data_IF_330753850028
#
_entry.id   IF_330753850028
#
_cell.length_a   1.000
_cell.length_b   1.000
_cell.length_c   1.000
_cell.angle_alpha   90.00
_cell.angle_beta   90.00
_cell.angle_gamma   90.00
#
_symmetry.space_group_name_H-M   'P 1'
#
loop_
_entity.id
_entity.type
_entity.pdbx_description
1 polymer ?
#
# COMPACT_ATOMS: atom_id res chain seq x y z
N UNK A 1 18.53 -47.14 69.67
CA UNK A 1 17.76 -46.99 70.88
C UNK A 1 19.44 -46.25 71.28
N UNK A 2 18.73 -45.63 71.76
CA UNK A 2 19.70 -44.13 72.65
C UNK A 2 20.77 -43.90 71.96
N UNK A 3 20.88 -42.60 72.08
CA UNK A 3 21.66 -41.24 71.53
C UNK A 3 22.92 -41.17 72.62
N UNK A 4 24.14 -40.73 72.10
CA UNK A 4 24.95 -40.10 72.84
C UNK A 4 26.04 -38.93 72.46
N UNK A 5 26.30 -37.49 72.95
CA UNK A 5 26.87 -36.27 72.71
C UNK A 5 28.25 -36.60 72.20
N UNK A 6 28.15 -35.47 71.40
CA UNK A 6 29.34 -34.69 71.03
C UNK A 6 30.46 -34.64 72.70
N UNK A 7 31.47 -34.17 72.19
CA UNK A 7 32.53 -33.06 72.97
C UNK A 7 34.01 -32.91 71.75
N UNK A 8 34.35 -31.60 71.51
CA UNK A 8 35.32 -30.89 71.01
C UNK A 8 36.67 -31.06 71.17
N UNK A 9 37.74 -30.67 70.10
CA UNK A 9 38.24 -29.49 70.58
C UNK A 9 39.13 -29.46 68.78
N UNK A 10 38.80 -28.18 68.28
CA UNK A 10 40.32 -27.12 67.57
C UNK A 10 40.78 -27.79 66.58
N UNK A 11 41.22 -27.11 65.45
CA UNK A 11 42.41 -26.62 64.94
C UNK A 11 41.86 -25.48 63.67
N UNK A 12 42.66 -24.58 64.34
CA UNK A 12 42.64 -23.21 63.33
C UNK A 12 43.02 -23.30 61.95
N UNK A 13 42.00 -22.98 60.87
CA UNK A 13 42.58 -22.71 59.74
C UNK A 13 42.25 -21.23 59.13
N UNK A 14 43.43 -21.11 58.37
CA UNK A 14 43.35 -19.33 57.69
C UNK A 14 41.95 -18.94 56.91
N UNK A 15 41.80 -17.92 57.03
CA UNK A 15 40.92 -17.30 56.19
C UNK A 15 41.45 -16.79 55.00
N UNK A 16 41.30 -17.05 54.10
CA UNK A 16 41.88 -16.26 52.97
C UNK A 16 40.03 -15.39 52.25
N UNK A 17 40.30 -14.48 52.45
CA UNK A 17 38.96 -13.55 52.12
C UNK A 17 39.70 -13.15 50.44
N UNK A 18 38.38 -13.52 49.59
CA UNK A 18 38.52 -13.13 48.23
C UNK A 18 37.28 -12.09 48.43
N UNK A 19 38.05 -10.70 47.72
CA UNK A 19 36.71 -9.70 47.97
C UNK A 19 36.12 -9.57 46.49
N UNK A 20 35.08 -10.15 46.16
CA UNK A 20 33.76 -10.16 45.39
C UNK A 20 33.43 -9.05 45.53
N UNK A 21 33.88 -7.90 44.48
CA UNK A 21 33.21 -6.54 44.20
C UNK A 21 32.29 -6.87 43.31
N UNK A 22 31.24 -5.57 43.07
CA UNK A 22 29.92 -5.73 42.77
C UNK A 22 30.21 -5.41 40.90
N UNK A 23 29.82 -6.56 40.28
CA UNK A 23 30.04 -6.91 39.23
C UNK A 23 28.59 -5.57 38.75
N UNK A 24 28.77 -4.85 37.88
CA UNK A 24 27.73 -3.37 37.80
C UNK A 24 27.40 -4.58 36.43
N UNK A 25 26.06 -4.69 36.33
CA UNK A 25 25.68 -5.31 35.16
C UNK A 25 24.79 -4.66 34.57
N UNK A 26 25.78 -3.41 33.45
CA UNK A 26 24.59 -2.83 32.74
C UNK A 26 24.17 -3.59 31.58
N UNK A 27 22.63 -3.60 32.32
CA UNK A 27 21.49 -4.04 30.93
C UNK A 27 21.62 -3.15 29.76
N UNK A 28 22.14 -2.95 29.34
CA UNK A 28 22.00 -1.94 27.62
C UNK A 28 20.69 -2.57 27.45
N UNK A 29 19.65 -1.61 27.33
CA UNK A 29 18.16 -1.62 27.06
C UNK A 29 18.06 -1.72 25.96
N UNK A 30 18.05 -2.52 25.15
CA UNK A 30 17.44 -2.51 23.44
C UNK A 30 16.46 -1.70 23.42
N UNK A 31 16.23 -0.09 23.40
CA UNK A 31 15.34 0.57 23.04
C UNK A 31 14.82 -0.68 21.42
N UNK A 32 13.47 -1.07 21.82
CA UNK A 32 12.74 -1.18 20.41
C UNK A 32 12.94 -0.39 19.79
N UNK A 33 13.35 -0.50 18.46
CA UNK A 33 14.05 0.76 17.28
C UNK A 33 12.46 1.17 16.69
N UNK A 34 12.03 1.65 16.56
CA UNK A 34 10.79 1.83 15.83
C UNK A 34 11.19 2.75 14.44
N UNK A 35 11.34 1.21 13.83
CA UNK A 35 11.37 0.80 12.49
C UNK A 35 10.14 0.67 12.10
N UNK A 36 9.09 2.15 12.12
CA UNK A 36 7.53 1.82 11.40
C UNK A 36 7.89 1.75 10.29
N UNK A 37 8.63 0.43 9.42
CA UNK A 37 8.61 0.40 8.09
C UNK A 37 7.52 0.23 7.32
N UNK A 38 7.03 1.28 6.48
CA UNK A 38 6.04 0.57 5.20
C UNK A 38 6.44 0.30 4.00
N UNK A 39 6.40 -1.23 4.13
CA UNK A 39 7.23 -2.26 3.13
C UNK A 39 6.14 -2.15 2.22
N UNK A 40 4.64 -2.03 1.52
CA UNK A 40 3.74 -2.42 1.17
C UNK A 40 2.81 -1.67 0.77
N UNK A 41 2.16 -1.60 0.03
CA UNK A 41 0.72 -0.65 -0.49
C UNK A 41 -0.59 -0.84 0.32
N UNK A 42 -0.64 0.45 0.90
CA UNK A 42 -1.73 0.36 2.07
C UNK A 42 -1.06 0.47 3.64
N UNK A 43 0.06 0.71 3.66
CA UNK A 43 1.04 0.33 4.84
C UNK A 43 1.17 -0.90 5.69
N UNK A 44 1.18 -0.56 6.85
CA UNK A 44 1.56 -2.15 7.46
C UNK A 44 0.21 -2.94 7.47
N UNK A 45 -0.80 -2.00 7.79
CA UNK A 45 -2.06 -2.67 7.93
C UNK A 45 -3.40 -2.96 6.42
N UNK A 46 -2.00 -2.37 5.30
CA UNK A 46 -2.78 -2.22 4.45
C UNK A 46 -4.40 -1.55 4.50
N UNK A 47 -4.15 -0.67 4.87
CA UNK A 47 -5.90 -0.09 5.05
C UNK A 47 -5.37 2.05 5.23
N UNK A 48 -4.20 2.11 4.33
CA UNK A 48 -3.97 3.71 4.96
C UNK A 48 -3.90 4.28 6.42
N UNK A 49 -3.82 3.29 7.10
CA UNK A 49 -3.66 3.96 8.52
C UNK A 49 -2.33 3.76 8.88
N UNK A 50 -2.02 4.72 10.12
CA UNK A 50 -0.32 4.85 10.63
C UNK A 50 -0.23 5.21 11.84
N UNK A 51 0.19 4.12 12.92
CA UNK A 51 0.38 4.66 14.02
C UNK A 51 1.48 5.27 14.30
N UNK A 52 1.32 6.56 14.33
CA UNK A 52 2.38 7.62 14.66
C UNK A 52 1.68 8.36 15.41
N UNK A 53 2.38 9.51 16.04
CA UNK A 53 2.15 10.47 16.87
C UNK A 53 2.72 11.97 16.96
N UNK A 54 1.90 13.03 17.31
CA UNK A 54 2.90 14.14 17.82
C UNK A 54 3.03 14.98 16.06
N UNK A 55 2.33 14.67 15.06
CA UNK A 55 2.02 15.26 13.86
C UNK A 55 1.63 16.83 14.54
N UNK A 56 2.06 17.68 13.79
CA UNK A 56 1.76 19.27 13.76
C UNK A 56 -0.09 18.90 14.17
N UNK A 57 -0.82 19.97 14.32
CA UNK A 57 -2.28 20.59 14.54
C UNK A 57 -2.66 21.34 12.99
N UNK A 58 -1.60 21.88 12.68
CA UNK A 58 -1.77 22.83 11.54
C UNK A 58 -0.49 23.09 10.96
N UNK A 59 0.09 23.77 9.23
CA UNK A 59 1.08 23.85 9.01
C UNK A 59 0.83 25.70 9.10
N UNK A 60 2.15 26.24 8.50
CA UNK A 60 2.68 27.34 8.08
C UNK A 60 1.70 27.76 6.80
N UNK A 61 1.63 28.48 6.23
CA UNK A 61 1.35 29.11 4.80
C UNK A 61 2.01 28.41 3.24
N UNK A 62 3.22 28.34 3.74
CA UNK A 62 4.37 27.48 2.91
C UNK A 62 4.15 26.06 2.81
N UNK A 63 3.20 25.90 4.41
CA UNK A 63 3.57 24.28 4.27
C UNK A 63 4.63 23.59 5.23
N UNK A 64 4.63 22.19 5.70
CA UNK A 64 5.22 21.31 6.13
C UNK A 64 6.83 22.08 5.82
N UNK A 65 8.00 21.55 6.80
CA UNK A 65 9.20 21.88 6.58
C UNK A 65 9.77 20.99 5.45
N UNK A 66 10.12 21.20 4.29
CA UNK A 66 10.43 20.39 3.61
C UNK A 66 11.96 19.89 4.35
N UNK A 67 12.20 18.52 4.00
CA UNK A 67 13.56 17.72 4.19
C UNK A 67 14.42 17.86 2.97
N UNK A 68 13.66 17.11 1.99
CA UNK A 68 14.40 17.55 0.55
C UNK A 68 13.55 17.33 -0.64
N UNK A 69 13.50 17.46 -1.74
CA UNK A 69 13.03 17.77 -3.55
C UNK A 69 13.82 17.60 -4.12
N UNK A 70 13.76 16.56 -5.20
CA UNK A 70 14.16 16.03 -6.37
C UNK A 70 13.32 15.71 -7.31
N UNK A 71 14.26 15.89 -8.65
CA UNK A 71 13.34 14.87 -10.12
C UNK A 71 13.44 13.73 -9.74
N UNK A 72 12.80 13.07 -10.36
CA UNK A 72 12.58 11.79 -10.52
C UNK A 72 12.23 11.23 -12.38
N UNK A 73 11.16 11.06 -12.63
CA UNK A 73 10.66 10.52 -14.04
C UNK A 73 8.92 10.32 -13.53
N UNK A 74 8.64 9.57 -15.03
CA UNK A 74 7.13 9.69 -14.72
C UNK A 74 6.78 8.51 -14.56
N UNK A 75 4.94 8.98 -13.75
CA UNK A 75 4.89 7.29 -13.39
C UNK A 75 3.94 7.54 -11.48
N UNK A 76 3.58 6.98 -11.15
CA UNK A 76 2.54 6.60 -10.15
C UNK A 76 2.35 5.67 -9.43
N UNK A 77 3.67 5.09 -9.29
CA UNK A 77 4.35 4.11 -8.04
C UNK A 77 4.35 4.22 -7.01
N UNK A 78 3.80 3.75 -5.60
CA UNK A 78 4.03 4.41 -4.53
C UNK A 78 5.15 4.41 -3.90
N UNK A 79 5.35 4.78 -2.83
CA UNK A 79 7.03 4.60 -2.36
C UNK A 79 6.93 3.93 -1.27
N UNK A 80 7.89 3.02 -0.86
CA UNK A 80 8.46 1.99 -0.04
C UNK A 80 9.51 2.52 0.81
N UNK A 81 9.12 2.16 2.15
CA UNK A 81 10.37 2.47 2.97
C UNK A 81 10.84 1.65 3.94
N UNK A 82 12.10 1.04 3.82
CA UNK A 82 12.92 -0.15 5.05
C UNK A 82 13.35 0.66 6.39
N UNK A 83 12.87 2.12 6.25
CA UNK A 83 13.46 3.82 7.56
C UNK A 83 14.63 4.24 7.27
N UNK A 84 15.91 3.36 6.31
CA UNK A 84 16.79 4.02 5.69
C UNK A 84 16.77 3.92 4.24
N UNK A 85 15.92 3.57 3.35
CA UNK A 85 15.80 3.78 1.83
C UNK A 85 14.25 3.82 1.35
N UNK A 86 14.18 4.85 0.69
CA UNK A 86 12.95 4.90 -0.28
C UNK A 86 13.16 3.55 -1.48
N UNK A 87 11.95 3.10 -2.34
CA UNK A 87 11.83 2.46 -2.99
C UNK A 87 10.58 2.29 -3.76
N UNK A 88 11.06 2.99 -5.05
CA UNK A 88 9.76 3.42 -5.97
C UNK A 88 10.25 3.19 -7.21
N UNK A 89 8.76 3.38 -8.22
CA UNK A 89 9.58 2.89 -10.11
C UNK A 89 9.08 4.62 -10.57
N UNK A 90 9.93 4.62 -11.98
CA UNK A 90 9.36 5.53 -12.77
C UNK A 90 9.60 5.15 -14.07
N UNK A 91 9.37 5.91 -15.22
CA UNK A 91 9.57 5.65 -16.10
C UNK A 91 10.72 6.72 -16.80
N UNK A 92 11.56 6.75 -17.57
CA UNK A 92 12.61 7.54 -18.09
C UNK A 92 12.04 8.26 -18.99
N UNK A 93 12.42 9.90 -19.09
CA UNK A 93 12.02 10.71 -19.93
C UNK A 93 12.87 10.03 -21.42
N UNK A 94 11.94 10.05 -22.07
CA UNK A 94 12.11 9.57 -23.54
C UNK A 94 11.81 9.92 -24.69
N UNK A 95 12.42 10.79 -25.71
CA UNK A 95 12.26 11.24 -26.70
C UNK A 95 10.59 10.78 -27.51
N UNK A 96 10.15 11.50 -27.98
CA UNK A 96 8.11 10.88 -28.12
C UNK A 96 8.77 10.39 -29.84
N UNK A 97 8.40 9.36 -29.67
CA UNK A 97 8.84 8.04 -30.93
C UNK A 97 7.00 8.28 -31.53
N UNK A 98 7.18 9.08 -32.76
CA UNK A 98 6.47 9.46 -33.07
C UNK A 98 6.33 8.46 -34.57
N UNK A 99 5.89 6.99 -34.28
CA UNK A 99 5.74 6.20 -35.11
C UNK A 99 4.90 6.52 -36.29
N UNK A 100 5.25 6.49 -37.78
CA UNK A 100 4.62 7.02 -38.67
C UNK A 100 3.54 5.70 -39.00
N UNK A 101 3.89 4.13 -38.52
CA UNK A 101 2.84 3.45 -38.57
C UNK A 101 2.57 2.88 -37.35
N UNK A 102 2.39 3.60 -36.27
CA UNK A 102 1.58 3.92 -35.38
C UNK A 102 1.70 2.47 -33.79
N UNK A 103 2.98 1.89 -34.30
CA UNK A 103 3.05 0.83 -32.91
C UNK A 103 4.64 1.35 -32.14
N UNK A 104 3.83 0.86 -30.42
CA UNK A 104 5.05 1.22 -29.55
C UNK A 104 5.69 2.63 -29.13
N UNK A 105 5.09 3.10 -27.58
CA UNK A 105 6.30 3.66 -27.09
C UNK A 105 7.24 3.35 -26.43
N UNK A 106 8.20 3.14 -27.38
CA UNK A 106 9.78 3.04 -26.72
C UNK A 106 9.98 2.96 -25.09
N UNK A 107 10.68 2.91 -24.43
CA UNK A 107 11.11 3.55 -22.92
C UNK A 107 10.83 2.65 -21.79
N UNK A 108 12.54 2.99 -21.32
CA UNK A 108 12.90 2.27 -19.87
C UNK A 108 11.67 2.62 -18.59
N UNK A 109 11.94 1.49 -18.11
CA UNK A 109 11.39 1.89 -16.89
C UNK A 109 12.79 1.52 -15.79
N UNK A 110 12.14 2.27 -14.66
CA UNK A 110 13.57 2.03 -13.32
C UNK A 110 12.58 1.88 -12.14
N UNK A 111 13.73 0.60 -11.51
CA UNK A 111 13.46 0.75 -10.09
C UNK A 111 14.38 1.31 -9.34
N UNK A 112 14.05 2.48 -8.05
CA UNK A 112 15.40 2.99 -7.76
C UNK A 112 15.15 2.79 -6.22
N UNK A 113 16.22 2.77 -5.47
CA UNK A 113 16.62 2.98 -4.25
C UNK A 113 16.72 4.32 -3.73
N UNK A 114 16.37 5.37 -2.92
CA UNK A 114 16.77 6.34 -2.75
C UNK A 114 16.93 6.56 -1.25
N UNK A 115 18.26 7.06 -0.65
CA UNK A 115 18.35 7.46 0.77
C UNK A 115 16.84 7.89 1.14
N UNK A 116 16.66 8.10 2.35
CA UNK A 116 15.44 8.39 3.11
C UNK A 116 15.13 10.03 3.70
N UNK A 117 16.98 10.06 3.90
CA UNK A 117 17.59 11.00 4.84
C UNK A 117 17.96 12.62 3.86
N UNK A 118 17.91 12.25 2.53
CA UNK A 118 18.48 13.68 1.56
C UNK A 118 18.19 12.90 0.18
N UNK A 119 16.66 12.14 -0.26
CA UNK A 119 16.44 11.87 -1.73
C UNK A 119 17.78 10.87 -2.92
N UNK A 120 19.33 10.67 -2.15
CA UNK A 120 20.66 10.27 -3.36
C UNK A 120 19.51 8.98 -3.19
N UNK A 121 20.64 9.18 -4.92
CA UNK A 121 20.05 7.52 -5.61
C UNK A 121 21.02 6.79 -4.78
N UNK A 122 20.58 5.54 -4.20
CA UNK A 122 21.27 4.47 -4.06
C UNK A 122 21.74 3.48 -4.79
N UNK A 123 21.08 2.55 -5.70
CA UNK A 123 21.15 2.13 -7.02
C UNK A 123 20.21 1.98 -7.93
N UNK A 124 19.71 2.21 -8.88
CA UNK A 124 18.90 2.26 -10.21
C UNK A 124 19.08 1.19 -10.93
N UNK A 125 17.97 0.08 -11.38
CA UNK A 125 17.45 -1.25 -11.56
C UNK A 125 16.81 -0.90 -13.53
N UNK A 126 17.28 -0.59 -14.44
CA UNK A 126 16.36 -0.14 -15.90
C UNK A 126 16.44 -1.23 -16.87
N UNK A 127 15.00 -1.02 -16.99
CA UNK A 127 14.75 -2.40 -18.10
C UNK A 127 13.54 -1.75 -19.18
N UNK A 128 13.86 -2.97 -20.07
CA UNK A 128 12.84 -2.37 -21.26
C UNK A 128 11.49 -2.96 -21.14
N UNK A 129 10.44 -1.68 -21.39
CA UNK A 129 9.14 -2.02 -21.05
C UNK A 129 8.44 -0.85 -21.77
N UNK A 130 8.58 -1.55 -22.84
CA UNK A 130 7.41 -1.22 -24.50
C UNK A 130 5.54 -1.27 -23.86
N UNK A 131 5.25 -0.94 -24.61
CA UNK A 131 3.71 -0.12 -24.22
C UNK A 131 3.58 0.55 -25.58
N UNK A 132 2.05 0.00 -25.80
CA UNK A 132 0.85 0.49 -26.89
C UNK A 132 0.23 2.10 -26.09
N UNK A 133 -0.41 2.42 -26.99
CA UNK A 133 -1.19 4.01 -26.64
C UNK A 133 -1.86 3.67 -26.10
N UNK A 134 -3.02 2.58 -26.04
CA UNK A 134 -3.73 2.26 -25.05
C UNK A 134 -2.62 2.44 -23.78
N UNK A 135 -1.99 1.51 -23.16
CA UNK A 135 -2.00 1.30 -21.65
C UNK A 135 -1.15 2.61 -21.07
N UNK A 136 -0.77 3.81 -22.25
CA UNK A 136 -0.35 5.01 -21.77
C UNK A 136 -0.90 6.35 -22.37
N UNK A 137 -2.00 6.07 -22.35
CA UNK A 137 -3.11 7.25 -23.09
C UNK A 137 -3.17 8.44 -22.45
N UNK A 138 -4.08 9.10 -21.93
CA UNK A 138 -4.26 10.53 -21.19
C UNK A 138 -3.99 10.41 -19.62
N UNK A 139 -3.56 9.00 -19.53
CA UNK A 139 -3.14 8.98 -17.64
C UNK A 139 -1.38 9.01 -17.60
N UNK A 140 -0.41 9.14 -18.43
CA UNK A 140 1.08 8.87 -17.78
C UNK A 140 1.16 7.53 -18.40
N UNK A 141 3.10 7.76 -18.34
CA UNK A 141 3.27 6.73 -18.85
C UNK A 141 4.14 5.68 -18.03
N UNK A 142 4.04 6.09 -16.78
CA UNK A 142 5.22 5.60 -16.22
C UNK A 142 4.14 4.54 -15.22
N UNK A 143 5.18 3.65 -14.36
CA UNK A 143 4.60 2.42 -13.50
C UNK A 143 3.82 2.87 -12.48
N UNK A 144 2.85 1.91 -12.03
CA UNK A 144 1.32 2.44 -11.43
C UNK A 144 1.66 1.24 -10.03
N UNK A 145 1.91 0.33 -10.00
CA UNK A 145 1.74 -0.54 -9.03
C UNK A 145 3.35 -0.10 -7.73
N UNK A 146 3.17 -0.38 -7.05
CA UNK A 146 3.75 0.04 -5.51
C UNK A 146 4.38 -1.03 -5.21
N UNK A 147 6.03 -0.89 -4.96
CA UNK A 147 6.63 -1.84 -4.55
C UNK A 147 6.32 -2.97 -3.01
N UNK A 148 6.88 -4.20 -3.34
CA UNK A 148 6.81 -4.76 -1.88
C UNK A 148 8.31 -5.43 -1.09
N UNK A 149 8.78 -5.01 -0.25
CA UNK A 149 9.44 -5.37 0.48
C UNK A 149 9.05 -5.96 1.53
N UNK A 150 9.27 -7.54 1.18
CA UNK A 150 9.20 -8.84 2.00
C UNK A 150 10.03 -9.53 1.89
N UNK A 151 10.58 -10.16 3.34
CA UNK A 151 11.57 -11.40 3.80
C UNK A 151 13.04 -10.73 3.13
N UNK A 152 13.46 -9.73 3.01
CA UNK A 152 14.65 -9.35 2.52
C UNK A 152 14.92 -9.49 1.13
N UNK A 153 13.62 -9.13 0.20
CA UNK A 153 13.56 -9.11 -1.34
C UNK A 153 12.42 -8.29 -1.74
N UNK A 154 12.99 -7.12 -2.66
CA UNK A 154 11.88 -6.28 -3.68
C UNK A 154 11.19 -7.01 -4.48
N UNK A 155 10.45 -6.92 -4.44
CA UNK A 155 8.76 -7.16 -5.68
C UNK A 155 7.96 -6.01 -6.34
N UNK A 156 8.37 -5.26 -8.11
CA UNK A 156 7.71 -4.64 -8.61
C UNK A 156 7.24 -4.92 -9.57
N UNK A 157 6.18 -4.62 -10.07
CA UNK A 157 5.32 -5.04 -11.56
C UNK A 157 5.38 -3.64 -12.29
N UNK A 158 5.73 -3.22 -13.39
CA UNK A 158 5.99 -2.45 -14.54
C UNK A 158 4.53 -1.92 -15.15
N UNK A 159 4.28 -0.78 -15.40
CA UNK A 159 3.70 -0.53 -16.82
C UNK A 159 3.01 -1.73 -17.53
N UNK A 160 3.91 -2.72 -17.80
CA UNK A 160 3.69 -3.53 -19.38
C UNK A 160 3.49 -4.68 -18.11
N UNK A 161 3.30 -5.34 -17.02
CA UNK A 161 2.92 -6.07 -16.80
C UNK A 161 4.51 -6.91 -16.52
N UNK A 162 5.69 -6.61 -16.28
CA UNK A 162 6.99 -6.52 -16.14
C UNK A 162 7.10 -6.88 -14.16
N UNK A 163 7.52 -8.71 -14.50
CA UNK A 163 7.09 -8.12 -12.84
C UNK A 163 9.14 -8.51 -12.12
N UNK A 164 9.37 -8.02 -11.67
CA UNK A 164 11.19 -8.10 -11.07
C UNK A 164 10.91 -8.86 -9.53
N UNK A 165 11.76 -9.75 -8.79
CA UNK A 165 12.32 -9.47 -7.75
C UNK A 165 13.65 -9.38 -7.41
N UNK A 166 13.85 -8.45 -6.84
CA UNK A 166 15.29 -8.17 -6.87
C UNK A 166 15.74 -7.61 -5.19
N UNK A 167 17.51 -8.15 -5.26
CA UNK A 167 17.87 -7.57 -3.87
C UNK A 167 17.94 -6.23 -3.53
N UNK A 168 17.13 -5.68 -2.52
CA UNK A 168 17.39 -4.57 -1.97
C UNK A 168 18.61 -3.81 -1.68
N UNK A 169 19.55 -4.42 -1.83
CA UNK A 169 20.70 -3.51 -1.53
C UNK A 169 21.85 -3.07 -2.53
N UNK A 170 21.22 -3.95 -3.98
CA UNK A 170 21.87 -3.53 -5.32
C UNK A 170 21.34 -3.28 -6.40
N UNK A 171 20.05 -3.47 -6.18
CA UNK A 171 19.27 -3.79 -7.43
C UNK A 171 19.44 -4.96 -8.42
N UNK A 172 19.95 -6.19 -8.21
CA UNK A 172 20.64 -7.38 -8.82
C UNK A 172 18.95 -7.76 -9.00
N UNK A 173 18.81 -8.05 -10.31
CA UNK A 173 17.34 -9.27 -10.25
C UNK A 173 17.47 -10.56 -9.81
N UNK A 174 17.20 -11.25 -9.13
CA UNK A 174 17.21 -12.32 -8.66
C UNK A 174 16.46 -13.41 -9.49
N UNK A 175 15.03 -12.99 -9.96
CA UNK A 175 13.70 -13.21 -10.91
C UNK A 175 13.28 -12.15 -11.75
N UNK A 176 12.50 -12.92 -13.07
CA UNK A 176 11.64 -12.10 -13.07
C UNK A 176 10.79 -12.84 -14.06
N UNK A 177 9.49 -12.56 -14.42
CA UNK A 177 8.26 -13.04 -14.58
C UNK A 177 7.59 -11.78 -15.97
N UNK A 178 7.25 -12.04 -17.33
CA UNK A 178 6.63 -10.91 -17.95
C UNK A 178 5.22 -11.98 -18.03
N UNK A 179 4.34 -11.05 -17.09
CA UNK A 179 2.89 -11.51 -16.86
C UNK A 179 2.12 -11.52 -18.47
N UNK A 180 2.39 -10.76 -18.92
CA UNK A 180 1.32 -10.67 -20.19
C UNK A 180 1.80 -11.28 -21.36
N UNK A 181 3.41 -12.00 -21.77
CA UNK A 181 3.62 -13.00 -22.66
C UNK A 181 3.93 -14.19 -22.29
N UNK A 182 3.96 -14.73 -20.90
CA UNK A 182 4.68 -15.60 -20.40
C UNK A 182 2.57 -16.95 -19.90
N UNK A 183 1.77 -16.37 -19.99
CA UNK A 183 0.47 -16.87 -19.60
C UNK A 183 -0.45 -16.32 -21.03
N UNK A 184 -0.56 -17.34 -21.86
CA UNK A 184 -1.32 -17.31 -22.80
C UNK A 184 -2.59 -16.53 -22.35
N UNK A 185 -3.17 -15.21 -23.23
CA UNK A 185 -4.73 -14.88 -22.90
C UNK A 185 -4.75 -14.29 -21.57
N UNK A 186 -3.43 -14.04 -21.10
CA UNK A 186 -3.56 -12.73 -19.56
C UNK A 186 -4.16 -11.40 -20.60
N UNK A 187 -5.28 -11.15 -19.10
CA UNK A 187 -5.47 -9.88 -19.52
C UNK A 187 -4.60 -9.11 -19.25
N UNK A 188 -4.30 -8.20 -20.79
CA UNK A 188 -4.10 -6.65 -21.18
C UNK A 188 -4.55 -5.70 -20.61
N UNK A 189 -4.45 -5.11 -19.59
CA UNK A 189 -4.30 -3.65 -19.43
C UNK A 189 -4.81 -2.93 -20.02
N UNK A 190 -6.03 -1.94 -20.65
CA UNK A 190 -5.98 -0.48 -21.10
C UNK A 190 -5.36 0.68 -20.75
N UNK A 191 -4.98 0.68 -19.76
CA UNK A 191 -4.20 1.95 -18.88
C UNK A 191 -3.40 1.19 -17.56
N UNK A 192 -2.62 0.20 -18.31
CA UNK A 192 -1.37 -0.29 -17.73
C UNK A 192 -1.47 -1.26 -16.55
N UNK A 193 -0.65 -2.10 -16.16
CA UNK A 193 -0.49 -3.15 -14.88
C UNK A 193 -0.56 -1.75 -13.90
N UNK A 194 -1.42 -1.85 -12.83
CA UNK A 194 -1.59 -1.20 -11.44
C UNK A 194 -1.73 -2.09 -10.01
N UNK A 195 -2.04 -3.12 -10.06
CA UNK A 195 -2.44 -3.83 -9.03
C UNK A 195 -0.84 -4.44 -8.19
N UNK A 196 -0.93 -4.38 -7.28
CA UNK A 196 0.38 -4.67 -6.57
C UNK A 196 0.83 -5.94 -5.97
N UNK A 197 1.85 -6.97 -5.79
CA UNK A 197 2.27 -7.81 -5.87
C UNK A 197 1.81 -7.69 -3.95
N UNK A 198 1.45 -9.13 -3.63
CA UNK A 198 0.81 -9.43 -2.21
C UNK A 198 1.54 -10.80 -1.69
N UNK A 199 2.33 -10.84 -0.56
CA UNK A 199 2.65 -11.26 0.05
C UNK A 199 2.00 -12.91 0.85
N UNK A 200 2.33 -14.00 0.68
CA UNK A 200 1.55 -14.88 1.86
C UNK A 200 2.81 -15.73 2.07
N UNK A 201 2.71 -16.01 3.25
CA UNK A 201 3.54 -17.37 3.95
C UNK A 201 4.73 -18.02 3.15
N UNK A 202 5.84 -17.81 2.34
CA UNK A 202 6.33 -17.73 1.51
C UNK A 202 6.30 -17.75 -0.09
N UNK A 203 4.87 -17.41 -0.40
CA UNK A 203 4.84 -16.91 -1.85
C UNK A 203 4.40 -15.46 -1.63
N UNK A 204 4.63 -15.41 -3.41
CA UNK A 204 4.20 -13.82 -3.39
C UNK A 204 2.94 -13.72 -5.36
N UNK A 205 1.91 -13.01 -5.07
CA UNK A 205 0.68 -13.60 -5.28
C UNK A 205 0.51 -12.51 -6.15
N UNK A 206 -0.05 -12.91 -7.36
CA UNK A 206 -0.31 -11.63 -8.58
C UNK A 206 -1.44 -11.94 -9.16
N UNK A 207 -1.99 -10.80 -9.63
CA UNK A 207 -3.41 -10.69 -10.64
C UNK A 207 -2.86 -10.56 -12.36
N UNK A 208 -3.18 -12.01 -12.64
CA UNK A 208 -2.73 -11.90 -14.37
C UNK A 208 -3.62 -11.96 -14.82
N UNK A 209 -4.77 -12.45 -14.90
CA UNK A 209 -6.25 -12.34 -15.45
C UNK A 209 -6.11 -13.35 -16.69
N UNK A 210 -7.37 -14.01 -17.01
CA UNK A 210 -7.49 -14.65 -17.65
C UNK A 210 -7.67 -16.24 -17.70
N UNK A 211 -7.83 -16.94 -19.01
CA UNK A 211 -8.27 -18.67 -18.07
C UNK A 211 -7.38 -19.23 -17.67
N UNK A 212 -7.26 -19.73 -16.66
CA UNK A 212 -6.58 -20.36 -15.71
C UNK A 212 -5.72 -20.34 -14.87
N UNK A 213 -5.26 -18.49 -15.47
CA UNK A 213 -4.46 -17.97 -14.52
C UNK A 213 -4.70 -16.35 -14.13
N UNK A 214 -6.13 -16.51 -13.38
CA UNK A 214 -6.91 -15.12 -12.98
C UNK A 214 -6.06 -15.27 -11.69
N UNK A 215 -5.32 -15.53 -10.74
CA UNK A 215 -4.10 -15.25 -10.10
C UNK A 215 -3.85 -16.13 -10.65
N UNK A 216 -2.31 -15.79 -9.79
CA UNK A 216 -0.93 -16.77 -10.03
C UNK A 216 0.26 -16.59 -8.67
N UNK A 217 0.38 -17.70 -8.18
CA UNK A 217 1.28 -17.19 -7.12
C UNK A 217 2.92 -17.69 -7.33
N UNK A 218 3.78 -17.36 -7.11
CA UNK A 218 5.26 -17.57 -7.47
C UNK A 218 5.69 -17.96 -5.64
N UNK A 219 6.86 -18.90 -5.65
CA UNK A 219 8.20 -19.23 -4.41
C UNK A 219 8.47 -17.78 -4.56
N UNK A 220 8.62 -17.17 -3.37
CA UNK A 220 8.93 -15.96 -3.35
C UNK A 220 10.98 -15.89 -3.96
N UNK A 221 11.50 -17.14 -3.84
CA UNK A 221 12.92 -16.89 -3.78
C UNK A 221 12.88 -17.03 -5.03
N UNK A 222 12.87 -18.31 -5.71
CA UNK A 222 13.13 -19.08 -6.60
C UNK A 222 12.49 -18.50 -7.84
N UNK A 223 10.83 -17.82 -7.80
CA UNK A 223 9.96 -17.36 -9.21
C UNK A 223 8.70 -18.32 -9.48
N UNK A 224 9.58 -19.26 -9.01
CA UNK A 224 9.14 -20.60 -9.56
C UNK A 224 7.70 -20.87 -9.20
N UNK A 225 6.60 -20.72 -10.33
CA UNK A 225 5.10 -20.70 -10.30
C UNK A 225 4.44 -22.26 -9.38
N UNK A 226 3.78 -21.81 -7.88
CA UNK A 226 3.35 -23.16 -7.34
C UNK A 226 2.09 -23.52 -7.29
N UNK A 227 1.15 -22.32 -7.81
CA UNK A 227 -0.42 -22.75 -8.26
C UNK A 227 -0.45 -21.32 -8.90
N UNK A 228 -1.22 -21.57 -10.21
CA UNK A 228 -2.50 -20.57 -11.07
C UNK A 228 -3.65 -21.24 -11.15
N UNK A 229 -4.37 -20.27 -10.90
CA UNK A 229 -5.93 -20.21 -10.82
C UNK A 229 -6.82 -19.46 -11.52
N UNK A 230 -8.33 -20.02 -11.55
CA UNK A 230 -9.66 -19.27 -12.07
C UNK A 230 -9.87 -18.56 -12.97
N UNK A 231 -10.48 -18.34 -13.88
CA UNK A 231 -10.92 -17.67 -15.10
C UNK A 231 -11.61 -16.57 -15.19
N UNK A 232 -11.01 -15.26 -14.28
CA UNK A 232 -11.16 -14.27 -14.21
C UNK A 232 -10.26 -12.78 -15.21
N UNK A 233 -10.92 -11.81 -15.61
CA UNK A 233 -10.27 -10.77 -16.04
C UNK A 233 -9.57 -10.51 -15.18
N UNK A 234 -8.33 -9.50 -15.37
CA UNK A 234 -7.50 -8.53 -14.44
C UNK A 234 -8.00 -7.41 -14.57
N UNK A 235 -8.37 -6.89 -12.98
CA UNK A 235 -8.42 -5.23 -12.65
C UNK A 235 -7.46 -4.28 -12.07
N UNK A 236 -7.71 -3.05 -11.37
CA UNK A 236 -6.74 -2.32 -11.23
C UNK A 236 -6.38 -2.38 -9.46
N UNK A 237 -7.25 -2.92 -8.72
CA UNK A 237 -7.42 -3.27 -7.41
C UNK A 237 -6.26 -4.04 -6.89
N UNK A 238 -5.62 -3.76 -6.16
CA UNK A 238 -4.26 -4.53 -5.16
C UNK A 238 -4.95 -5.90 -4.27
N UNK A 239 -4.99 -6.73 -4.33
CA UNK A 239 -5.29 -8.30 -3.65
C UNK A 239 -5.30 -7.67 -1.91
N UNK A 240 -6.09 -8.01 -1.13
CA UNK A 240 -6.37 -7.86 0.29
C UNK A 240 -6.42 -9.34 1.15
N UNK A 241 -5.80 -9.15 1.89
CA UNK A 241 -6.24 -10.43 2.92
C UNK A 241 -7.11 -9.81 3.84
N UNK A 242 -8.20 -11.00 4.25
CA UNK A 242 -9.42 -10.64 5.46
C UNK A 242 -8.80 -12.06 5.94
N UNK A 243 -9.75 -11.82 7.23
CA UNK A 243 -10.50 -12.94 7.89
C UNK A 243 -11.33 -12.88 8.32
N UNK A 244 -12.01 -14.15 7.76
CA UNK A 244 -13.75 -14.48 7.82
C UNK A 244 -13.94 -15.31 8.71
N UNK A 245 -14.33 -15.62 10.11
CA UNK A 245 -15.11 -16.58 10.85
C UNK A 245 -13.59 -17.28 10.86
N UNK A 246 -12.15 -16.45 11.65
CA UNK A 246 -10.95 -17.12 11.67
C UNK A 246 -9.96 -18.05 10.65
N UNK A 247 -11.00 -17.94 9.46
CA UNK A 247 -10.30 -18.17 8.16
C UNK A 247 -9.95 -17.35 7.52
N UNK A 248 -8.75 -17.59 6.75
CA UNK A 248 -8.07 -16.14 5.82
C UNK A 248 -8.51 -16.34 4.63
N UNK A 249 -8.77 -15.51 4.16
CA UNK A 249 -9.31 -15.17 2.84
C UNK A 249 -8.53 -14.12 1.94
N UNK A 250 -8.05 -14.50 0.33
CA UNK A 250 -7.62 -13.11 -0.32
C UNK A 250 -8.70 -12.44 -1.00
N UNK A 251 -8.87 -11.33 -0.75
CA UNK A 251 -9.54 -10.27 -1.57
C UNK A 251 -9.17 -10.16 -2.81
N UNK A 252 -9.41 -10.51 -4.18
CA UNK A 252 -9.19 -9.77 -5.38
C UNK A 252 -10.38 -9.05 -6.06
N UNK A 253 -10.66 -7.83 -6.22
CA UNK A 253 -11.27 -7.10 -7.20
C UNK A 253 -11.07 -7.58 -8.74
N UNK A 254 -11.55 -8.46 -9.49
CA UNK A 254 -11.72 -8.90 -10.67
C UNK A 254 -12.12 -7.85 -11.58
N UNK A 255 -11.98 -7.87 -12.92
CA UNK A 255 -12.58 -7.15 -13.88
C UNK A 255 -14.29 -7.14 -14.02
N UNK A 256 -15.20 -8.13 -13.53
CA UNK A 256 -16.71 -8.27 -13.60
C UNK A 256 -17.03 -8.82 -11.87
N UNK A 257 -16.20 -8.88 -11.24
CA UNK A 257 -16.84 -9.44 -9.90
C UNK A 257 -15.66 -9.43 -8.82
N UNK A 258 -15.80 -8.99 -7.80
CA UNK A 258 -15.12 -9.18 -6.31
C UNK A 258 -15.24 -10.61 -5.29
N UNK A 259 -13.74 -11.25 -5.59
CA UNK A 259 -13.93 -12.24 -5.46
C UNK A 259 -13.32 -12.74 -3.88
N UNK A 260 -13.28 -14.00 -2.97
CA UNK A 260 -12.00 -14.67 -2.20
C UNK A 260 -11.87 -15.65 -2.69
N UNK A 261 -10.41 -15.82 -2.22
CA UNK A 261 -9.55 -17.57 -2.71
C UNK A 261 -9.21 -17.48 -1.62
N UNK A 262 -8.72 -19.13 -1.46
CA UNK A 262 -7.50 -19.32 -0.30
C UNK A 262 -6.40 -18.94 -0.47
N UNK A 263 -5.61 -18.11 0.29
CA UNK A 263 -3.99 -17.59 -0.58
C UNK A 263 -2.79 -18.31 -0.36
N UNK A 264 -3.08 -19.88 0.20
CA UNK A 264 -2.39 -21.18 0.01
C UNK A 264 -2.19 -21.90 -1.12
N UNK A 265 -3.05 -21.80 -1.91
CA UNK A 265 -3.74 -22.79 -2.89
C UNK A 265 -4.08 -21.96 -4.04
N UNK A 266 -4.79 -21.20 -4.10
CA UNK A 266 -5.77 -20.19 -4.84
C UNK A 266 -7.40 -20.89 -5.30
N UNK A 267 -7.91 -21.97 -4.23
CA UNK A 267 -9.01 -22.56 -4.31
C UNK A 267 -10.33 -21.35 -4.24
N UNK A 268 -11.56 -21.26 -5.22
CA UNK A 268 -12.20 -20.34 -5.03
C UNK A 268 -13.36 -20.30 -3.76
N UNK A 269 -13.27 -19.25 -2.81
CA UNK A 269 -14.26 -19.43 -1.60
C UNK A 269 -15.92 -18.87 -2.27
N UNK A 270 -15.74 -17.72 -2.70
CA UNK A 270 -16.82 -17.15 -3.09
C UNK A 270 -16.67 -16.11 -4.47
N UNK A 271 -17.87 -15.67 -5.24
CA UNK A 271 -17.50 -14.29 -5.78
C UNK A 271 -19.27 -13.59 -5.95
N UNK A 272 -18.92 -12.48 -6.14
CA UNK A 272 -19.71 -11.77 -6.12
C UNK A 272 -19.65 -10.53 -7.16
N UNK A 273 -21.06 -10.68 -8.39
CA UNK A 273 -20.71 -10.10 -9.50
C UNK A 273 -20.60 -8.44 -9.53
N UNK A 274 -19.88 -7.25 -9.64
CA UNK A 274 -19.53 -6.20 -9.65
C UNK A 274 -18.87 -5.65 -10.77
N UNK A 275 -19.22 -5.23 -11.76
CA UNK A 275 -18.66 -4.50 -12.55
C UNK A 275 -19.06 -3.95 -13.25
N UNK A 276 -18.36 -2.87 -14.23
CA UNK A 276 -19.02 -1.65 -14.87
C UNK A 276 -18.21 -1.96 -16.78
N UNK A 277 -19.07 -1.91 -18.00
CA UNK A 277 -18.69 -1.84 -18.86
C UNK A 277 -17.01 -1.49 -19.12
N UNK A 278 -16.01 -0.39 -18.39
CA UNK A 278 -14.71 -0.63 -18.37
C UNK A 278 -13.77 -1.53 -18.05
N UNK A 279 -14.72 -2.78 -16.77
CA UNK A 279 -13.77 -3.43 -16.27
C UNK A 279 -12.50 -2.67 -15.44
N UNK A 280 -12.99 -1.60 -14.57
CA UNK A 280 -12.42 -0.47 -13.80
C UNK A 280 -12.68 -1.00 -12.30
N UNK A 281 -12.03 -1.79 -12.01
CA UNK A 281 -12.47 -2.00 -10.35
C UNK A 281 -10.89 -1.90 -9.65
N UNK A 282 -11.37 -0.58 -9.23
CA UNK A 282 -10.10 0.02 -8.52
C UNK A 282 -9.80 0.11 -7.22
N UNK A 283 -11.27 0.10 -6.53
CA UNK A 283 -11.15 0.75 -4.89
C UNK A 283 -10.25 -0.31 -4.26
N UNK A 284 -9.56 -0.25 -3.43
CA UNK A 284 -9.19 -1.48 -2.38
C UNK A 284 -10.69 -1.73 -0.76
N UNK A 285 -11.10 -3.02 -0.88
CA UNK A 285 -12.08 -3.20 -0.27
C UNK A 285 -11.96 -3.03 1.23
N UNK A 286 -12.84 -2.78 1.99
CA UNK A 286 -12.85 -2.36 3.33
C UNK A 286 -13.82 -3.10 4.17
N UNK A 287 -13.15 -3.81 5.33
CA UNK A 287 -13.84 -4.89 6.19
C UNK A 287 -14.10 -4.01 7.31
N UNK A 288 -15.35 -4.34 7.33
CA UNK A 288 -15.92 -3.94 9.23
C UNK A 288 -16.03 -5.09 9.70
N UNK A 289 -15.82 -4.70 11.20
CA UNK A 289 -15.48 -5.18 12.46
C UNK A 289 -17.10 -6.13 12.44
N UNK A 290 -18.06 -5.95 12.26
CA UNK A 290 -19.49 -6.46 12.24
C UNK A 290 -19.19 -7.44 10.55
N UNK A 291 -17.81 -7.98 9.84
CA UNK A 291 -18.08 -8.38 8.90
C UNK A 291 -19.02 -8.08 7.40
N UNK A 292 -19.11 -6.24 7.57
CA UNK A 292 -19.67 -5.98 6.65
C UNK A 292 -18.31 -5.55 5.54
N UNK A 293 -18.22 -5.90 4.32
CA UNK A 293 -17.76 -5.86 3.67
C UNK A 293 -18.19 -4.57 2.34
N UNK A 294 -17.50 -3.58 2.54
CA UNK A 294 -17.62 -2.14 1.32
C UNK A 294 -16.76 -2.30 0.27
N UNK A 295 -17.25 -2.21 -1.09
CA UNK A 295 -16.37 -2.01 -2.17
C UNK A 295 -17.37 -1.62 -2.92
N UNK A 296 -16.47 -0.92 -3.85
CA UNK A 296 -17.14 0.43 -4.60
C UNK A 296 -16.19 0.24 -5.85
N UNK A 297 -16.59 0.69 -7.39
CA UNK A 297 -16.02 0.87 -8.45
C UNK A 297 -16.91 2.12 -8.89
N UNK A 298 -16.29 2.88 -10.08
CA UNK A 298 -16.41 3.84 -10.70
C UNK A 298 -17.77 2.99 -11.89
N UNK A 299 -18.85 3.85 -11.66
CA UNK A 299 -19.99 3.59 -12.56
C UNK A 299 -20.83 2.68 -11.78
N UNK A 300 -20.14 1.41 -11.32
CA UNK A 300 -21.26 0.46 -10.60
C UNK A 300 -21.70 0.89 -9.56
N UNK A 301 -21.26 2.26 -8.22
CA UNK A 301 -21.81 2.57 -7.22
C UNK A 301 -20.74 1.86 -6.17
N UNK A 302 -21.20 2.00 -4.83
CA UNK A 302 -21.03 0.92 -3.59
C UNK A 302 -21.85 -0.04 -3.14
N UNK A 303 -21.21 -0.93 -2.77
CA UNK A 303 -21.88 -1.88 -2.04
C UNK A 303 -21.56 -1.90 -0.29
N UNK A 304 -22.43 -2.57 0.57
CA UNK A 304 -22.46 -3.11 1.32
C UNK A 304 -22.70 -4.71 1.81
N UNK A 305 -21.92 -5.73 1.76
CA UNK A 305 -22.22 -7.05 1.56
C UNK A 305 -21.60 -7.41 3.08
N UNK A 306 -22.69 -8.22 3.78
CA UNK A 306 -22.03 -8.94 4.97
C UNK A 306 -21.81 -10.41 4.55
N UNK A 307 -20.83 -10.45 5.21
CA UNK A 307 -19.79 -12.21 5.31
C UNK A 307 -20.37 -12.64 6.11
N UNK A 308 -21.31 -13.65 5.89
CA UNK A 308 -21.83 -14.34 7.20
C UNK A 308 -21.24 -16.32 7.12
N UNK A 309 -20.98 -17.10 7.80
CA UNK A 309 -20.57 -18.32 8.13
C UNK A 309 -21.89 -19.09 7.92
N UNK A 310 -22.09 -20.09 7.34
CA UNK A 310 -22.54 -21.36 6.70
C UNK A 310 -22.01 -22.31 6.32
N UNK A 311 -21.77 -22.87 7.66
CA UNK A 311 -20.72 -24.11 8.00
C UNK A 311 -19.26 -23.68 7.26
N UNK A 312 -19.26 -24.72 6.57
CA UNK A 312 -17.44 -24.04 5.65
C UNK A 312 -17.45 -23.20 5.33
N UNK A 313 -18.65 -22.47 4.59
CA UNK A 313 -18.43 -21.76 3.00
C UNK A 313 -18.74 -20.25 4.25
N UNK A 314 -18.75 -19.25 3.27
CA UNK A 314 -19.00 -18.13 3.55
C UNK A 314 -20.42 -17.63 2.60
N UNK A 315 -21.09 -16.88 3.25
CA UNK A 315 -22.19 -16.60 2.81
C UNK A 315 -22.35 -15.32 2.37
N UNK A 316 -23.15 -14.51 1.33
CA UNK A 316 -22.86 -13.35 1.21
C UNK A 316 -24.42 -12.35 0.91
N UNK A 317 -24.52 -11.59 1.81
CA UNK A 317 -25.61 -10.59 1.87
C UNK A 317 -25.71 -9.51 1.70
N UNK A 318 -26.41 -9.05 0.91
CA UNK A 318 -26.15 -7.60 0.21
C UNK A 318 -27.11 -6.71 1.15
N UNK A 319 -26.57 -6.07 2.38
CA UNK A 319 -27.04 -4.88 3.07
C UNK A 319 -27.37 -3.37 2.78
N UNK A 320 -27.06 -3.06 1.59
CA UNK A 320 -26.99 -1.98 0.80
C UNK A 320 -26.52 -2.04 -0.59
N UNK A 321 -26.87 -0.70 -1.48
CA UNK A 321 -26.36 -0.52 -2.60
C UNK A 321 -26.91 0.77 -2.69
N UNK A 322 -25.30 1.68 -3.66
CA UNK A 322 -26.35 3.08 -3.66
C UNK A 322 -24.99 3.61 -4.55
N UNK A 323 -25.64 4.65 -5.69
CA UNK A 323 -24.82 4.65 -6.60
C UNK A 323 -24.60 6.33 -6.42
N UNK A 324 -24.82 6.77 -5.23
CA UNK A 324 -24.59 8.43 -4.92
C UNK A 324 -23.09 8.43 -4.37
N UNK A 325 -22.57 7.38 -3.80
CA UNK A 325 -20.69 7.34 -3.82
C UNK A 325 -20.18 6.03 -4.55
N UNK A 326 -19.01 6.37 -5.38
CA UNK A 326 -18.17 5.96 -5.92
C UNK A 326 -17.00 6.51 -5.98
N UNK A 327 -16.40 5.74 -4.87
CA UNK A 327 -15.60 5.92 -4.58
C UNK A 327 -13.95 5.70 -6.01
N UNK A 328 -13.04 6.61 -5.98
CA UNK A 328 -11.90 6.60 -7.22
C UNK A 328 -10.58 6.58 -6.36
N UNK A 329 -9.76 6.06 -6.95
CA UNK A 329 -8.37 5.88 -6.13
C UNK A 329 -8.87 4.47 -4.59
N UNK A 330 -7.62 3.93 -4.13
CA UNK A 330 -7.84 2.84 -3.84
C UNK A 330 -7.82 3.42 -1.80
N UNK A 331 -7.80 4.71 -1.32
CA UNK A 331 -7.67 5.12 -0.39
C UNK A 331 -9.25 5.56 0.26
N UNK A 332 -9.89 4.72 0.25
CA UNK A 332 -11.13 4.45 0.92
C UNK A 332 -10.84 4.47 2.34
N UNK A 333 -10.74 5.06 3.54
CA UNK A 333 -10.94 4.63 4.97
C UNK A 333 -11.64 4.40 5.83
N UNK A 334 -11.72 3.57 6.82
CA UNK A 334 -12.51 3.26 7.67
C UNK A 334 -12.11 3.92 8.67
N UNK A 335 -12.91 4.78 9.75
CA UNK A 335 -12.77 5.23 11.39
C UNK A 335 -13.87 5.22 11.77
N UNK A 336 -14.33 4.01 12.45
CA UNK A 336 -15.75 3.75 13.40
C UNK A 336 -16.69 3.07 11.89
N UNK A 337 -17.63 3.82 11.73
CA UNK A 337 -19.05 2.96 11.16
C UNK A 337 -18.80 3.96 9.98
N UNK A 338 -18.03 4.54 9.45
CA UNK A 338 -17.86 5.44 8.70
C UNK A 338 -16.48 4.92 7.82
N UNK A 339 -17.13 5.57 6.19
CA UNK A 339 -15.59 4.94 5.24
C UNK A 339 -15.61 6.56 4.46
N UNK A 340 -14.60 6.96 4.75
CA UNK A 340 -14.29 8.55 4.17
C UNK A 340 -13.22 8.32 2.85
N UNK A 341 -13.57 9.15 1.35
CA UNK A 341 -12.49 8.77 0.66
C UNK A 341 -12.29 9.88 -0.59
N UNK A 342 -12.16 10.05 -2.19
CA UNK A 342 -12.52 10.44 -2.76
C UNK A 342 -13.49 9.68 -3.43
N UNK A 343 -14.64 10.25 -4.06
CA UNK A 343 -15.76 9.64 -4.92
C UNK A 343 -16.26 10.52 -5.87
N UNK A 344 -16.44 9.84 -7.35
CA UNK A 344 -16.46 10.37 -8.73
C UNK A 344 -15.55 9.88 -9.92
N UNK A 345 -16.04 9.20 -10.81
CA UNK A 345 -15.18 8.90 -12.18
C UNK A 345 -14.71 10.03 -12.71
N UNK A 346 -15.71 11.00 -12.99
CA UNK A 346 -15.51 12.25 -14.05
C UNK A 346 -15.61 13.02 -13.09
N UNK A 347 -15.00 14.72 -13.44
CA UNK A 347 -15.61 15.86 -12.74
C UNK A 347 -16.70 16.11 -12.62
N UNK A 348 -17.84 16.62 -11.25
CA UNK A 348 -16.72 16.58 -9.88
C UNK A 348 -16.50 15.33 -9.13
N UNK A 349 -15.54 15.34 -9.08
CA UNK A 349 -14.74 14.89 -7.46
C UNK A 349 -15.07 15.53 -6.83
N UNK A 350 -15.28 14.47 -5.15
CA UNK A 350 -15.91 14.93 -4.23
C UNK A 350 -14.95 14.26 -3.04
N UNK A 351 -14.25 14.60 -1.80
CA UNK A 351 -14.28 13.73 -0.90
C UNK A 351 -15.75 13.68 -0.21
N UNK A 352 -15.84 12.72 -0.10
CA UNK A 352 -16.83 11.71 1.12
C UNK A 352 -17.00 10.76 2.01
N UNK A 353 -17.84 11.11 2.82
CA UNK A 353 -18.36 10.20 3.87
C UNK A 353 -19.43 9.81 3.69
N UNK A 354 -19.51 8.37 3.77
CA UNK A 354 -20.61 7.26 4.21
C UNK A 354 -20.69 6.59 4.96
N UNK A 355 -22.15 5.71 5.74
CA UNK A 355 -22.27 5.02 6.88
C UNK A 355 -21.94 4.26 6.17
N UNK A 356 -21.16 2.76 6.84
CA UNK A 356 -20.01 1.70 6.24
C UNK A 356 -21.77 0.83 6.55
N UNK A 357 -22.24 0.69 7.76
CA UNK A 357 -23.38 -0.35 8.01
C UNK A 357 -24.55 -0.31 6.84
N UNK A 358 -24.91 0.81 6.78
CA UNK A 358 -26.41 1.81 6.29
C UNK A 358 -26.36 1.88 4.65
N UNK A 359 -25.46 2.55 4.15
CA UNK A 359 -24.95 3.17 2.79
C UNK A 359 -25.36 4.19 2.94
N UNK A 360 -26.14 5.12 3.83
CA UNK A 360 -26.01 6.94 3.83
C UNK A 360 -24.95 7.25 3.84
N UNK A 361 -25.27 8.51 2.52
CA UNK A 361 -24.17 9.75 2.45
C UNK A 361 -24.22 10.64 3.47
N UNK A 362 -22.93 10.81 4.64
CA UNK A 362 -22.87 11.57 5.19
C UNK A 362 -22.70 13.38 4.92
N UNK A 363 -21.55 13.25 4.17
CA UNK A 363 -21.76 14.19 3.18
C UNK A 363 -20.54 14.35 2.08
N UNK A 364 -20.56 15.56 1.01
CA UNK A 364 -19.63 15.46 -0.27
C UNK A 364 -19.56 16.55 0.07
N UNK A 365 -17.93 16.61 0.05
CA UNK A 365 -17.07 18.35 0.06
C UNK A 365 -16.25 18.13 -1.33
N UNK A 366 -16.15 19.53 -1.39
CA UNK A 366 -15.94 19.79 -2.96
C UNK A 366 -14.10 19.94 -2.68
N UNK A 367 -13.81 20.30 -1.60
CA UNK A 367 -12.42 20.92 -0.88
C UNK A 367 -11.25 20.09 -1.61
N UNK A 368 -11.49 18.95 -1.73
CA UNK A 368 -10.19 18.19 -2.47
C UNK A 368 -10.78 17.18 -3.94
N UNK A 369 -10.27 17.50 -4.86
CA UNK A 369 -10.77 17.22 -5.68
C UNK A 369 -10.09 15.87 -6.39
N UNK A 370 -10.68 14.65 -6.60
CA UNK A 370 -9.59 13.36 -6.82
C UNK A 370 -8.66 13.14 -6.24
N UNK A 371 -8.36 12.93 -4.84
CA UNK A 371 -7.61 12.77 -3.60
C UNK A 371 -7.44 11.19 -3.43
N UNK A 372 -5.87 11.46 -3.00
CA UNK A 372 -5.78 9.91 -2.32
C UNK A 372 -4.96 10.58 -0.68
N UNK A 373 -5.74 9.35 0.25
CA UNK A 373 -5.29 9.97 1.80
C UNK A 373 -4.97 9.15 2.46
N UNK A 374 -3.99 9.12 3.70
CA UNK A 374 -3.66 8.64 4.60
C UNK A 374 -4.22 8.72 6.44
N UNK A 375 -4.41 8.26 7.05
CA UNK A 375 -4.60 8.83 8.40
C UNK A 375 -4.03 8.22 9.22
N UNK A 376 -3.69 9.27 10.44
CA UNK A 376 -2.41 9.38 11.24
C UNK A 376 -2.69 10.62 12.14
N UNK A 377 -2.20 9.96 13.60
CA UNK A 377 -2.66 10.54 14.88
C UNK A 377 -3.74 11.54 14.69
N UNK A 378 -5.17 11.12 14.30
CA UNK A 378 -5.65 11.32 14.53
C UNK A 378 -6.57 12.27 13.55
N UNK A 379 -5.74 12.32 12.13
CA UNK A 379 -5.77 13.41 11.25
C UNK A 379 -5.94 12.85 9.75
N UNK A 380 -6.50 13.22 8.89
CA UNK A 380 -6.50 12.63 7.51
C UNK A 380 -5.21 13.57 6.90
N UNK A 381 -4.40 12.90 6.08
CA UNK A 381 -3.35 13.83 5.07
C UNK A 381 -3.60 13.29 3.80
N UNK A 382 -4.25 14.53 3.14
CA UNK A 382 -5.26 14.31 1.68
C UNK A 382 -4.34 14.97 0.80
N UNK A 383 -4.04 14.21 -0.36
CA UNK A 383 -3.00 14.69 -1.41
C UNK A 383 -4.35 14.94 -2.54
N UNK A 384 -5.14 15.81 -2.98
CA UNK A 384 -5.65 16.21 -4.42
C UNK A 384 -4.76 16.05 -5.69
N UNK A 385 -5.40 15.37 -6.75
CA UNK A 385 -4.94 15.54 -8.19
C UNK A 385 -4.37 16.45 -8.55
N UNK A 386 -4.17 17.80 -7.93
CA UNK A 386 -3.31 19.15 -8.46
C UNK A 386 -2.07 19.41 -7.74
N UNK A 387 -2.09 18.34 -6.76
CA UNK A 387 -0.92 18.37 -5.90
C UNK A 387 -1.04 19.55 -4.70
N UNK A 388 -2.13 19.71 -4.75
CA UNK A 388 -2.30 20.65 -2.57
C UNK A 388 -2.60 19.28 -1.77
N UNK A 389 -1.33 19.51 -0.75
CA UNK A 389 -1.60 18.54 0.68
C UNK A 389 -2.53 19.48 1.40
N UNK A 390 -3.21 18.46 2.01
CA UNK A 390 -4.21 19.03 3.11
C UNK A 390 -3.80 18.10 4.52
N UNK A 391 -4.18 18.75 5.62
CA UNK A 391 -4.11 18.24 6.72
C UNK A 391 -5.45 18.55 7.66
N UNK A 392 -6.53 17.63 7.74
CA UNK A 392 -8.08 17.85 7.98
C UNK A 392 -8.12 16.70 9.46
N UNK A 393 -9.51 16.96 9.86
CA UNK A 393 -9.58 16.08 10.68
C UNK A 393 -11.35 15.74 9.76
N UNK A 394 -12.19 14.67 10.66
CA UNK A 394 -13.11 14.25 10.08
C UNK A 394 -13.81 13.56 10.75
N UNK A 395 -15.31 13.91 10.79
CA UNK A 395 -16.52 13.14 11.62
C UNK A 395 -17.46 13.12 10.47
N UNK A 396 -18.69 12.54 11.03
CA UNK A 396 -19.82 12.29 10.13
C UNK A 396 -20.57 13.33 10.17
N UNK A 397 -20.74 14.54 10.78
CA UNK A 397 -20.78 15.44 10.33
C UNK A 397 -19.83 16.69 9.32
N UNK A 398 -19.05 16.30 9.24
CA UNK A 398 -17.88 17.24 8.79
C UNK A 398 -16.32 17.07 8.63
N UNK A 399 -16.17 17.59 7.01
CA UNK A 399 -14.46 17.21 6.96
C UNK A 399 -13.93 19.10 7.53
N UNK A 400 -12.92 18.72 8.20
CA UNK A 400 -12.76 20.42 9.35
C UNK A 400 -11.06 20.56 8.66
N UNK A 401 -10.72 21.21 7.65
CA UNK A 401 -9.43 21.81 7.36
C UNK A 401 -8.34 22.28 8.07
N UNK A 402 -7.88 21.88 8.40
CA UNK A 402 -6.23 22.70 9.31
C UNK A 402 -5.72 23.24 8.27
N UNK A 403 -5.08 22.63 7.39
CA UNK A 403 -4.18 23.88 6.53
C UNK A 403 -4.58 22.80 4.54
N UNK A 404 -3.66 23.49 4.03
CA UNK A 404 -4.03 23.16 2.70
C UNK A 404 -3.18 23.66 1.63
N UNK A 405 -2.39 23.08 1.01
CA UNK A 405 -1.00 23.75 0.70
C UNK A 405 -0.84 23.22 -0.86
N UNK A 406 -0.13 24.06 -1.47
CA UNK A 406 0.10 23.65 -3.20
C UNK A 406 1.42 23.22 -3.29
N UNK A 407 1.91 22.02 -3.05
CA UNK A 407 3.22 21.74 -3.09
C UNK A 407 3.95 20.90 -4.24
N UNK A 408 3.14 20.56 -5.09
CA UNK A 408 3.42 19.30 -6.20
C UNK A 408 2.44 20.18 -7.86
N UNK A 409 3.02 20.13 -8.90
CA UNK A 409 3.08 21.05 -10.17
C UNK A 409 2.36 19.95 -10.92
N UNK A 410 2.31 18.44 -10.99
CA UNK A 410 2.00 17.63 -12.01
C UNK A 410 0.93 16.84 -11.32
N UNK A 411 0.13 16.20 -12.28
CA UNK A 411 -0.78 15.16 -11.46
C UNK A 411 -0.53 14.06 -10.41
N UNK A 412 -0.80 14.21 -9.17
CA UNK A 412 -0.58 14.20 -8.02
C UNK A 412 -1.17 12.98 -7.43
N UNK A 413 -1.81 11.52 -8.05
CA UNK A 413 -2.50 10.33 -7.61
C UNK A 413 -1.70 9.25 -6.71
N UNK A 414 -0.35 9.89 -6.21
CA UNK A 414 0.26 8.11 -5.70
C UNK A 414 0.26 8.93 -4.33
N UNK A 415 -0.68 7.91 -3.65
CA UNK A 415 -1.23 7.83 -2.00
C UNK A 415 -0.05 8.48 -1.36
N UNK A 416 0.69 9.55 -0.59
CA UNK A 416 1.73 9.57 0.70
C UNK A 416 1.90 8.00 1.16
N UNK A 417 3.22 8.54 1.52
CA UNK A 417 3.81 7.84 2.60
C UNK A 417 4.69 7.99 3.71
N UNK A 418 4.21 7.47 5.04
CA UNK A 418 4.32 8.20 6.30
C UNK A 418 5.42 7.25 7.50
N UNK A 419 6.45 7.56 7.22
CA UNK A 419 7.27 7.05 8.34
C UNK A 419 7.84 7.64 9.53
N UNK A 420 7.27 7.50 10.65
CA UNK A 420 7.31 8.53 11.72
C UNK A 420 6.33 9.39 11.63
N UNK A 421 6.91 10.68 11.64
CA UNK A 421 6.49 12.10 11.10
C UNK A 421 7.11 12.70 9.66
N UNK A 422 7.83 11.58 8.94
CA UNK A 422 8.41 12.11 7.39
C UNK A 422 7.59 11.86 6.71
N UNK A 423 6.95 12.17 5.58
CA UNK A 423 6.03 12.48 4.88
C UNK A 423 6.64 12.20 3.46
N UNK A 424 6.83 11.02 2.31
CA UNK A 424 7.11 10.95 1.60
C UNK A 424 5.87 10.71 -0.08
N UNK A 425 6.16 12.16 -0.49
CA UNK A 425 4.85 12.28 -1.72
C UNK A 425 5.73 12.18 -2.88
N UNK A 426 4.84 12.00 -4.23
CA UNK A 426 5.44 12.35 -5.10
C UNK A 426 4.20 12.50 -6.32
N UNK A 427 4.79 13.50 -7.22
CA UNK A 427 3.73 13.59 -8.57
C UNK A 427 4.27 12.89 -9.55
N UNK A 428 3.93 12.99 -11.08
CA UNK A 428 4.16 12.18 -11.94
C UNK A 428 5.47 12.57 -12.20
N UNK A 429 6.62 13.06 -11.61
CA UNK A 429 7.49 14.08 -12.14
C UNK A 429 9.21 14.35 -11.36
N UNK A 430 8.30 14.31 -9.68
CA UNK A 430 8.57 15.18 -8.70
C UNK A 430 8.83 14.55 -7.55
N UNK A 431 9.36 14.15 -6.16
CA UNK A 431 9.23 13.22 -4.94
C UNK A 431 10.52 14.09 -4.18
N UNK A 432 9.44 14.42 -2.89
CA UNK A 432 9.59 14.86 -1.63
C UNK A 432 9.29 14.20 -0.29
N UNK A 433 10.42 15.00 0.57
CA UNK A 433 9.93 14.44 1.73
C UNK A 433 9.91 15.54 2.57
N UNK A 434 8.76 15.56 3.66
CA UNK A 434 8.58 16.78 4.41
C UNK A 434 8.58 15.96 5.82
N UNK A 435 9.08 17.06 6.61
CA UNK A 435 8.31 16.85 8.22
C UNK A 435 7.23 17.37 8.93
N UNK A 436 6.23 16.44 9.06
CA UNK A 436 4.98 16.28 9.67
C UNK A 436 5.10 16.73 11.06
N UNK A 437 6.04 17.10 11.86
CA UNK A 437 5.81 17.03 13.38
C UNK A 437 5.58 18.38 13.73
N UNK A 438 5.39 18.03 15.09
CA UNK A 438 4.93 19.45 15.75
C UNK A 438 6.40 20.75 15.70
N UNK A 439 6.48 21.56 15.53
CA UNK A 439 7.58 22.56 15.46
C UNK A 439 7.79 22.52 16.87
N UNK A 440 9.45 22.39 17.15
CA UNK A 440 9.99 22.01 18.08
C UNK A 440 9.99 23.36 19.10
N UNK A 441 9.30 23.89 20.17
CA UNK A 441 9.37 24.86 20.67
C UNK A 441 10.89 25.72 21.08
N UNK A 442 11.67 26.49 20.08
CA UNK A 442 12.94 27.37 20.36
C UNK A 442 13.76 27.40 18.87
N UNK A 443 13.02 26.90 17.80
CA UNK A 443 13.35 27.31 16.50
C UNK A 443 13.15 28.42 15.57
N UNK A 444 13.29 29.26 16.17
CA UNK A 444 13.05 30.85 15.47
C UNK A 444 14.78 31.10 14.48
#
# INVERSE_FOLDING_TARGET
MQSIRCRFRTLRGCVAVMAVGPTLVMIVGSSPAIAADWTRWGGPKQDWTVDTSGLADEWPAEGPKAIWKRALGEGYSGVISDGKRLYTMYREEGKKVEGEDGKEIDGKEAVVALRADNGETVWEMKYESPVSKEHVAQFGKGPRSTPLLYEGKLYTIGVAGKMHCLDPNDGKVIWSHDLWSEFEGATILNHGYSSCVFPYKGTVITMVGGPGHGLVAFDKDSGSTLWEKQDFGNSYSTPKLITVNGEEQLLCFMADELIAVDPANGELKWSYKHGNQWKQNICLPVLGDDNILLFSSPEAGSKGVRLVKDGDKTKLEEVWSTRKIQFYHTTAIRIGDYVYGSSGTMQPCFYSAINMKTGDVAWRKRDFAKATSLYADGKFIILDEEGNLGLATATPEDLKIHSKVPLLEKVAWTVPTLVGKTLFLRDQKNIMALDLGKPTAGAN
#
